data_IF_913368604486
#
_entry.id   IF_913368604486
#
_cell.length_a   1.000
_cell.length_b   1.000
_cell.length_c   1.000
_cell.angle_alpha   90.00
_cell.angle_beta   90.00
_cell.angle_gamma   90.00
#
_symmetry.space_group_name_H-M   'P 1'
#
loop_
_entity.id
_entity.type
_entity.pdbx_description
1 polymer ?
#
# COMPACT_ATOMS: atom_id res chain seq x y z
N UNK A 1 15.42 31.71 2.59
CA UNK A 1 14.47 30.85 3.05
C UNK A 1 14.42 29.72 2.89
N UNK A 2 14.09 29.03 4.70
CA UNK A 2 13.94 27.85 4.87
C UNK A 2 12.90 26.80 4.30
N UNK A 3 13.21 25.80 3.44
CA UNK A 3 11.84 25.10 3.29
C UNK A 3 10.96 24.17 4.53
N UNK A 4 10.18 25.05 4.81
CA UNK A 4 9.04 24.15 6.18
C UNK A 4 8.45 22.69 5.61
N UNK A 5 9.87 22.43 5.67
CA UNK A 5 9.39 20.55 5.46
C UNK A 5 8.84 19.56 6.77
N UNK A 6 8.98 20.16 7.78
CA UNK A 6 8.12 19.61 8.99
C UNK A 6 6.53 20.30 8.93
N UNK A 7 6.16 21.67 7.97
CA UNK A 7 4.98 21.39 8.06
C UNK A 7 4.30 20.81 6.81
N UNK A 8 5.24 20.86 5.65
CA UNK A 8 4.34 20.34 4.73
C UNK A 8 4.57 18.35 4.78
N UNK A 9 4.97 18.13 5.77
CA UNK A 9 5.65 16.75 6.17
C UNK A 9 4.29 15.88 6.27
N UNK A 10 3.55 16.33 6.78
CA UNK A 10 1.93 15.71 7.28
C UNK A 10 1.02 15.55 5.89
N UNK A 11 1.38 16.47 5.10
CA UNK A 11 1.15 16.79 3.83
C UNK A 11 1.06 15.59 2.67
N UNK A 12 2.53 15.68 2.63
CA UNK A 12 3.14 15.27 1.71
C UNK A 12 2.79 13.37 2.24
N UNK A 13 2.81 12.73 3.38
CA UNK A 13 2.41 11.77 4.03
C UNK A 13 1.22 11.16 3.71
N UNK A 14 -0.15 11.94 4.16
CA UNK A 14 -1.38 12.04 3.32
C UNK A 14 -1.43 11.73 1.74
N UNK A 15 -0.73 12.36 0.90
CA UNK A 15 -0.99 12.50 -0.25
C UNK A 15 -0.05 10.91 -0.70
N UNK A 16 0.74 10.76 -0.22
CA UNK A 16 1.79 9.05 -0.20
C UNK A 16 0.74 8.12 0.36
N UNK A 17 -0.23 8.38 1.30
CA UNK A 17 -0.65 7.32 1.55
C UNK A 17 -1.96 6.69 1.36
N UNK A 18 -2.43 8.09 0.24
CA UNK A 18 -3.98 7.92 -0.43
C UNK A 18 -3.75 7.64 -1.98
N UNK A 19 -2.25 7.38 -2.21
CA UNK A 19 -2.25 6.91 -4.07
C UNK A 19 -1.76 5.24 -3.61
N UNK A 20 -2.40 4.58 -4.58
CA UNK A 20 -2.48 2.88 -4.55
C UNK A 20 -1.01 3.47 -5.24
N UNK A 21 -0.01 2.13 -4.79
CA UNK A 21 1.18 1.20 -5.01
C UNK A 21 1.21 0.14 -5.58
N UNK A 22 1.72 0.95 -6.74
CA UNK A 22 1.50 0.37 -8.27
C UNK A 22 2.19 -1.30 -8.13
N UNK A 23 2.83 -1.88 -7.36
CA UNK A 23 3.02 -2.87 -6.99
C UNK A 23 1.97 -3.78 -6.12
N UNK A 24 1.38 -2.81 -5.19
CA UNK A 24 0.62 -3.46 -4.67
C UNK A 24 -1.38 -3.61 -4.80
N UNK A 25 -1.61 -2.66 -5.95
CA UNK A 25 -2.63 -2.27 -6.70
C UNK A 25 -3.81 -1.49 -5.33
N UNK A 26 -3.26 -1.61 -4.20
CA UNK A 26 -3.75 -0.66 -2.93
C UNK A 26 -3.31 0.42 -2.21
N UNK A 27 -4.05 1.32 -1.79
CA UNK A 27 -3.37 2.37 -1.07
C UNK A 27 -2.93 1.63 0.12
N UNK A 28 -1.56 2.17 0.64
CA UNK A 28 -1.42 1.53 2.46
C UNK A 28 -2.79 1.90 3.40
N UNK A 29 -3.61 2.89 3.38
CA UNK A 29 -4.33 3.18 4.28
C UNK A 29 -5.67 2.28 4.07
N UNK A 30 -6.14 1.67 2.87
CA UNK A 30 -7.00 0.60 2.15
C UNK A 30 -6.32 -0.64 2.72
N UNK A 31 -5.26 -1.11 3.12
CA UNK A 31 -4.90 -2.10 3.76
C UNK A 31 -4.88 -2.27 4.87
N UNK A 32 -4.72 -1.06 5.45
CA UNK A 32 -4.74 -0.94 7.34
C UNK A 32 -6.12 -1.06 7.77
N UNK A 33 -7.14 -0.67 7.33
CA UNK A 33 -8.20 -0.04 7.43
C UNK A 33 -9.55 -0.51 6.99
N UNK A 34 -9.02 -1.11 5.95
CA UNK A 34 -10.09 -2.18 5.04
C UNK A 34 -11.11 -1.24 4.01
N UNK A 35 -11.15 0.78 4.21
CA UNK A 35 -11.95 1.35 3.62
C UNK A 35 -11.22 2.51 2.54
N UNK A 36 -11.72 2.68 1.53
CA UNK A 36 -10.91 3.99 0.88
C UNK A 36 -10.96 5.34 2.30
N UNK A 37 -9.77 5.44 1.68
CA UNK A 37 -9.16 7.16 2.07
C UNK A 37 -10.66 8.14 2.02
N UNK A 38 -11.30 8.27 2.96
CA UNK A 38 -11.89 9.57 2.94
C UNK A 38 -10.65 11.03 2.85
N UNK A 39 -10.84 11.05 1.71
CA UNK A 39 -10.15 12.54 0.91
C UNK A 39 -11.56 13.70 1.45
N UNK A 40 -10.55 14.54 1.33
CA UNK A 40 -11.54 15.81 1.14
C UNK A 40 -12.29 16.29 -0.33
N UNK A 41 -11.92 15.66 -1.39
CA UNK A 41 -13.24 15.40 -2.34
C UNK A 41 -14.37 14.28 -2.48
N UNK A 42 -13.77 13.47 -1.17
CA UNK A 42 -14.79 12.16 -0.97
C UNK A 42 -15.99 12.96 0.12
N UNK A 43 -15.46 14.14 1.01
CA UNK A 43 -16.03 14.31 1.76
C UNK A 43 -17.59 15.49 0.89
N UNK A 44 -16.78 15.92 0.04
CA UNK A 44 -17.79 17.18 -0.82
C UNK A 44 -18.54 16.05 -1.56
N UNK A 45 -18.57 15.49 -1.93
CA UNK A 45 -18.67 14.27 -2.83
C UNK A 45 -20.05 13.72 -1.99
N UNK A 46 -19.95 12.91 -0.82
CA UNK A 46 -21.11 12.65 0.42
C UNK A 46 -21.83 13.93 0.54
N UNK A 47 -21.33 15.25 1.18
CA UNK A 47 -22.04 15.99 0.98
C UNK A 47 -23.12 16.43 -0.15
N UNK A 48 -22.50 16.70 -1.30
CA UNK A 48 -23.50 17.13 -2.25
C UNK A 48 -24.64 15.20 -2.90
N UNK A 49 -24.34 14.19 -1.96
CA UNK A 49 -25.03 12.93 -2.93
C UNK A 49 -26.40 12.68 -1.29
N UNK A 50 -26.47 13.72 -0.27
CA UNK A 50 -26.72 13.50 0.47
C UNK A 50 -27.13 11.86 0.84
N UNK A 51 -25.69 11.16 0.88
CA UNK A 51 -26.25 9.61 1.24
C UNK A 51 -26.89 9.44 2.89
N UNK A 52 -27.63 8.41 2.68
CA UNK A 52 -28.04 8.01 4.08
C UNK A 52 -27.23 7.49 5.22
N UNK A 53 -26.82 8.04 6.17
CA UNK A 53 -26.00 7.54 7.21
C UNK A 53 -26.50 6.12 7.67
N UNK A 54 -25.83 5.20 7.33
CA UNK A 54 -26.45 3.95 7.90
C UNK A 54 -26.53 3.39 9.19
N UNK A 55 -27.37 3.04 9.67
CA UNK A 55 -27.60 3.21 10.95
C UNK A 55 -26.68 2.04 11.80
N UNK A 56 -26.21 2.67 13.67
CA UNK A 56 -25.52 2.14 13.84
C UNK A 56 -25.72 0.61 14.01
N UNK A 57 -25.04 -0.16 13.18
CA UNK A 57 -24.95 -1.98 13.39
C UNK A 57 -24.43 -2.22 15.08
N UNK A 58 -24.88 -3.42 15.12
CA UNK A 58 -24.62 -3.76 16.13
C UNK A 58 -22.54 -4.40 16.17
N UNK A 59 -22.05 -3.92 17.28
CA UNK A 59 -20.43 -3.48 17.05
C UNK A 59 -20.00 -4.77 16.68
N UNK A 60 -20.18 -6.04 16.94
CA UNK A 60 -20.04 -7.41 16.97
C UNK A 60 -20.32 -7.88 15.49
N UNK A 61 -21.02 -7.57 15.33
CA UNK A 61 -20.97 -7.45 13.53
C UNK A 61 -20.56 -7.10 12.70
N UNK A 62 -20.17 -5.32 12.73
CA UNK A 62 -19.76 -4.79 12.56
C UNK A 62 -18.21 -5.21 12.46
N UNK A 63 -17.62 -5.40 13.63
CA UNK A 63 -16.24 -6.01 13.65
C UNK A 63 -15.65 -7.07 12.92
N UNK A 64 -16.72 -8.16 12.92
CA UNK A 64 -17.00 -8.90 11.76
C UNK A 64 -16.48 -9.13 10.75
N UNK A 65 -17.73 -8.40 9.95
CA UNK A 65 -17.44 -7.66 9.19
C UNK A 65 -16.51 -7.16 8.43
N UNK A 66 -15.74 -6.29 8.79
CA UNK A 66 -14.62 -5.34 9.11
C UNK A 66 -13.48 -6.59 8.97
N UNK A 67 -13.68 -7.30 9.44
CA UNK A 67 -12.27 -8.86 9.46
C UNK A 67 -12.40 -9.46 8.29
N UNK A 68 -13.39 -9.81 7.80
CA UNK A 68 -13.85 -10.61 6.75
C UNK A 68 -13.27 -9.47 5.74
N UNK A 69 -13.56 -8.37 5.43
CA UNK A 69 -12.99 -7.37 4.80
C UNK A 69 -11.62 -6.78 4.09
N UNK A 70 -11.29 -6.80 5.56
CA UNK A 70 -9.90 -6.69 5.47
C UNK A 70 -8.79 -8.40 4.68
N UNK A 71 -9.91 -9.46 5.30
CA UNK A 71 -8.82 -10.54 4.92
C UNK A 71 -8.66 -10.60 3.43
N UNK A 72 -10.07 -10.27 3.23
CA UNK A 72 -10.08 -10.09 1.52
C UNK A 72 -9.20 -9.50 0.67
N UNK A 73 -9.46 -8.19 0.90
CA UNK A 73 -8.23 -7.38 0.77
C UNK A 73 -7.04 -7.51 0.33
N UNK A 74 -6.19 -8.36 1.74
CA UNK A 74 -5.11 -8.65 1.91
C UNK A 74 -4.79 -9.88 0.65
N UNK A 75 -5.83 -10.66 0.58
CA UNK A 75 -5.40 -11.69 0.02
C UNK A 75 -5.19 -11.16 -1.81
N UNK A 76 -5.82 -10.55 -2.23
CA UNK A 76 -5.96 -9.54 -3.30
C UNK A 76 -4.56 -8.74 -3.81
N UNK A 77 -3.95 -8.24 -2.61
CA UNK A 77 -3.11 -6.90 -2.14
C UNK A 77 -1.72 -8.20 -2.33
N UNK A 78 -1.81 -9.12 -1.82
CA UNK A 78 -1.19 -10.43 -1.81
C UNK A 78 -0.77 -10.89 -2.99
N UNK A 79 -1.45 -11.59 -4.01
CA UNK A 79 -1.98 -11.36 -5.24
C UNK A 79 -1.00 -10.69 -5.96
N UNK A 80 -1.49 -9.60 -6.16
CA UNK A 80 -0.73 -8.13 -7.08
C UNK A 80 0.80 -8.24 -6.69
N UNK A 81 0.83 -8.10 -5.71
CA UNK A 81 2.09 -8.00 -4.97
C UNK A 81 3.28 -9.12 -5.26
N UNK A 82 2.87 -10.46 -5.99
CA UNK A 82 3.25 -11.10 -5.90
C UNK A 82 3.93 -11.43 -7.29
N UNK A 83 2.57 -10.98 -8.44
CA UNK A 83 2.48 -10.98 -9.69
C UNK A 83 3.56 -9.69 -9.90
N UNK A 84 3.48 -8.48 -9.48
CA UNK A 84 4.43 -7.48 -9.73
C UNK A 84 5.86 -7.90 -9.35
N UNK A 85 6.20 -8.30 -8.49
CA UNK A 85 6.89 -9.03 -7.71
C UNK A 85 8.13 -9.81 -8.92
N UNK A 86 7.30 -10.75 -9.05
CA UNK A 86 7.43 -11.73 -10.55
C UNK A 86 8.17 -10.51 -11.58
N UNK A 87 7.84 -9.83 -12.11
CA UNK A 87 7.83 -9.11 -13.31
C UNK A 87 9.11 -7.91 -12.71
N UNK A 88 9.06 -7.53 -11.43
CA UNK A 88 10.48 -6.77 -11.07
C UNK A 88 12.23 -7.73 -11.10
N UNK A 89 11.61 -9.09 -10.68
CA UNK A 89 12.51 -9.90 -10.94
C UNK A 89 13.00 -10.18 -12.17
N UNK A 90 12.39 -10.97 -13.22
CA UNK A 90 12.36 -10.82 -14.58
C UNK A 90 13.02 -9.74 -15.11
N UNK A 91 12.50 -8.41 -15.13
CA UNK A 91 13.27 -7.46 -15.40
C UNK A 91 14.62 -7.46 -14.16
N UNK A 92 15.19 -7.39 -13.37
CA UNK A 92 16.70 -7.36 -12.76
C UNK A 92 17.69 -8.59 -13.15
N UNK A 93 16.45 -9.60 -13.41
CA UNK A 93 17.49 -10.63 -14.18
C UNK A 93 17.85 -10.72 -15.17
N UNK A 94 17.41 -9.91 -16.05
CA UNK A 94 17.71 -9.58 -17.60
C UNK A 94 18.99 -9.03 -16.96
N UNK A 95 19.35 -8.30 -16.50
CA UNK A 95 20.91 -7.43 -16.28
C UNK A 95 21.80 -8.34 -15.35
N UNK A 96 21.43 -9.12 -14.70
CA UNK A 96 21.91 -9.86 -13.56
C UNK A 96 22.98 -10.61 -14.31
N UNK A 97 24.16 -10.43 -14.08
CA UNK A 97 25.85 -11.21 -14.82
C UNK A 97 25.75 -12.62 -13.76
N UNK A 98 25.47 -13.59 -14.30
CA UNK A 98 26.02 -14.89 -13.95
C UNK A 98 27.45 -14.86 -13.69
N UNK A 99 27.70 -14.62 -12.05
CA UNK A 99 29.18 -14.48 -11.75
C UNK A 99 29.50 -15.56 -11.30
N UNK A 100 30.52 -16.70 -11.73
CA UNK A 100 31.30 -17.29 -11.48
C UNK A 100 32.52 -17.05 -10.18
N UNK A 101 32.67 -17.51 -9.01
CA UNK A 101 33.97 -16.92 -8.36
C UNK A 101 34.56 -18.00 -8.59
N UNK A 102 35.75 -17.77 -8.47
CA UNK A 102 36.59 -19.09 -8.06
C UNK A 102 37.89 -18.98 -6.85
N UNK A 103 38.32 -20.07 -6.19
CA UNK A 103 38.55 -20.11 -4.80
C UNK A 103 39.80 -18.95 -4.89
N UNK A 104 39.64 -18.09 -4.10
CA UNK A 104 40.71 -17.08 -4.06
C UNK A 104 40.08 -15.72 -3.86
N UNK A 105 38.95 -15.34 -4.84
CA UNK A 105 38.36 -14.25 -5.16
C UNK A 105 38.01 -13.76 -4.01
N UNK A 106 37.88 -12.04 -3.77
CA UNK A 106 37.03 -11.13 -2.88
C UNK A 106 35.71 -11.13 -2.93
N UNK A 107 34.98 -11.97 -2.23
CA UNK A 107 33.61 -11.37 -2.52
C UNK A 107 33.00 -10.43 -1.86
N UNK A 108 32.08 -9.27 -1.87
CA UNK A 108 31.06 -8.73 -0.70
C UNK A 108 30.03 -9.66 -0.05
N UNK A 109 30.31 -9.51 0.94
CA UNK A 109 29.50 -10.18 2.11
C UNK A 109 28.33 -9.19 2.66
N UNK A 110 27.06 -9.17 2.02
CA UNK A 110 26.41 -8.21 3.00
C UNK A 110 25.91 -9.23 4.12
N UNK A 111 26.10 -8.78 5.14
CA UNK A 111 25.63 -9.54 6.58
C UNK A 111 24.62 -8.68 6.92
N UNK A 112 23.11 -9.61 7.31
CA UNK A 112 21.50 -9.09 7.81
C UNK A 112 21.46 -8.30 9.05
#
# INVERSE_FOLDING_TARGET
>A
MRCKWDVLLPCLLFAYREVPQRGVGFSPFELLYGYPVRGPLSIVKEGLENAPKTPPQDVVSYMLALRNQMTRFWKEAQSNLEASQEVMKQWYDQKATLVEFQPGDKVWVMEP
#
